data_IF_750884739655
#
_entry.id   IF_750884739655
#
_cell.length_a   1.000
_cell.length_b   1.000
_cell.length_c   1.000
_cell.angle_alpha   90.00
_cell.angle_beta   90.00
_cell.angle_gamma   90.00
#
_symmetry.space_group_name_H-M   'P 1'
#
loop_
_entity.id
_entity.type
_entity.pdbx_description
1 polymer ?
#
# COMPACT_ATOMS: atom_id res chain seq x y z
N UNK A 1 -33.56 11.44 6.55
CA UNK A 1 -32.61 12.73 6.08
C UNK A 1 -31.56 12.21 4.89
N UNK A 2 -30.96 10.77 5.28
CA UNK A 2 -29.82 10.17 3.66
C UNK A 2 -30.61 9.59 2.76
N UNK A 3 -32.08 9.24 3.40
CA UNK A 3 -32.84 8.57 1.94
C UNK A 3 -33.45 9.36 1.24
N UNK A 4 -33.15 10.78 1.10
CA UNK A 4 -33.99 12.23 0.75
C UNK A 4 -32.76 12.59 -0.49
N UNK A 5 -31.62 12.39 -0.57
CA UNK A 5 -30.87 12.54 -1.07
C UNK A 5 -30.75 11.79 -2.48
N UNK A 6 -30.44 12.76 -3.19
CA UNK A 6 -29.99 12.43 -4.83
C UNK A 6 -29.19 11.35 -5.23
N UNK A 7 -29.07 10.42 -6.29
CA UNK A 7 -28.32 9.69 -7.01
C UNK A 7 -26.88 10.32 -7.04
N UNK A 8 -26.30 11.49 -7.49
CA UNK A 8 -25.27 12.33 -8.01
C UNK A 8 -24.87 12.98 -6.62
N UNK A 9 -25.79 13.40 -5.41
CA UNK A 9 -24.99 13.44 -4.54
C UNK A 9 -24.75 12.49 -3.48
N UNK A 10 -25.33 11.40 -3.71
CA UNK A 10 -24.65 10.07 -2.90
C UNK A 10 -23.60 9.43 -3.49
N UNK A 11 -23.61 9.43 -4.66
CA UNK A 11 -22.33 9.58 -5.65
C UNK A 11 -21.15 10.33 -4.91
N UNK A 12 -21.22 11.41 -5.09
CA UNK A 12 -20.05 12.56 -4.92
C UNK A 12 -19.89 12.42 -2.98
N UNK A 13 -20.72 12.39 -2.31
CA UNK A 13 -20.20 11.53 -0.87
C UNK A 13 -19.44 10.26 -0.86
N UNK A 14 -19.88 9.03 -1.43
CA UNK A 14 -19.13 7.91 -1.55
C UNK A 14 -17.48 8.52 -2.56
N UNK A 15 -17.98 8.98 -2.95
CA UNK A 15 -16.44 9.52 -3.93
C UNK A 15 -15.52 10.43 -2.51
N UNK A 16 -16.00 10.89 -1.79
CA UNK A 16 -15.21 11.77 -0.85
C UNK A 16 -15.04 10.95 0.63
N UNK A 17 -15.35 9.73 0.65
CA UNK A 17 -15.11 9.07 1.57
C UNK A 17 -14.04 8.36 0.92
N UNK A 18 -14.47 7.79 0.04
CA UNK A 18 -13.10 6.73 -0.80
C UNK A 18 -11.91 7.41 -0.69
N UNK A 19 -12.25 9.08 -0.91
CA UNK A 19 -10.75 9.57 -0.79
C UNK A 19 -10.20 10.10 0.23
N UNK A 20 -11.00 10.47 1.39
CA UNK A 20 -10.91 10.57 2.73
C UNK A 20 -9.90 9.25 3.10
N UNK A 21 -10.62 8.34 2.84
CA UNK A 21 -10.19 6.88 3.63
C UNK A 21 -8.54 6.90 2.86
N UNK A 22 -8.35 7.15 1.57
CA UNK A 22 -7.59 6.83 0.65
C UNK A 22 -6.29 7.95 1.06
N UNK A 23 -6.32 9.30 1.28
CA UNK A 23 -5.65 9.86 2.25
C UNK A 23 -5.37 9.69 3.62
N UNK A 24 -6.19 9.59 4.13
CA UNK A 24 -5.68 8.65 5.65
C UNK A 24 -4.79 7.81 5.31
N UNK A 25 -4.95 6.63 4.38
CA UNK A 25 -4.07 5.40 4.30
C UNK A 25 -3.06 5.83 4.06
N UNK A 26 -2.52 6.92 3.12
CA UNK A 26 -1.53 7.86 3.26
C UNK A 26 -0.46 8.58 3.95
N UNK A 27 -1.62 9.20 4.72
CA UNK A 27 -1.03 9.67 6.24
C UNK A 27 -0.35 8.57 7.02
N UNK A 28 -1.22 7.22 7.24
CA UNK A 28 -0.40 6.25 7.67
C UNK A 28 0.81 5.47 7.42
N UNK A 29 0.97 5.76 6.12
CA UNK A 29 2.22 5.41 6.06
C UNK A 29 3.60 5.68 6.30
N UNK A 30 3.41 6.11 7.26
CA UNK A 30 4.74 6.70 8.37
C UNK A 30 5.31 5.45 8.82
N UNK A 31 4.00 4.11 9.31
CA UNK A 31 4.97 3.12 9.53
C UNK A 31 5.74 1.89 9.21
N UNK A 32 5.11 2.21 7.04
CA UNK A 32 5.99 1.87 6.02
C UNK A 32 7.38 2.85 5.75
N UNK A 33 7.09 4.08 5.96
CA UNK A 33 8.39 5.00 6.13
C UNK A 33 9.36 4.50 7.05
N UNK A 34 8.81 4.31 8.56
CA UNK A 34 9.67 3.94 9.39
C UNK A 34 10.58 2.88 9.50
N UNK A 35 10.11 1.62 8.59
CA UNK A 35 10.46 0.55 9.07
C UNK A 35 11.41 0.42 7.69
N UNK A 36 11.60 1.52 6.86
CA UNK A 36 12.76 2.22 5.64
C UNK A 36 14.04 2.65 6.56
N UNK A 37 13.62 3.31 7.56
CA UNK A 37 14.78 3.80 8.02
C UNK A 37 15.60 3.11 8.98
N UNK A 38 15.06 1.95 9.45
CA UNK A 38 15.31 0.97 10.51
C UNK A 38 17.06 0.96 10.57
N UNK A 39 17.66 0.68 9.60
CA UNK A 39 19.23 0.22 9.47
C UNK A 39 20.05 1.88 9.35
N UNK A 40 19.24 2.80 9.18
CA UNK A 40 19.36 4.18 9.06
C UNK A 40 19.81 4.88 10.47
N UNK A 41 19.01 4.85 11.39
CA UNK A 41 18.32 5.03 12.76
C UNK A 41 19.07 4.54 13.76
N UNK A 42 18.97 2.84 13.42
CA UNK A 42 19.50 1.90 14.67
C UNK A 42 20.76 1.33 14.17
N UNK A 43 21.75 1.87 14.88
CA UNK A 43 23.17 0.99 14.94
C UNK A 43 23.14 -0.49 15.76
N UNK A 44 22.52 -0.32 17.00
CA UNK A 44 22.33 -1.52 17.81
C UNK A 44 21.14 -2.35 17.89
N UNK A 45 21.16 -3.32 18.18
CA UNK A 45 19.82 -4.53 18.24
C UNK A 45 18.81 -4.37 19.37
N UNK A 46 19.27 -3.35 20.29
CA UNK A 46 19.02 -2.83 21.24
C UNK A 46 17.66 -1.33 20.79
N UNK A 47 18.34 -0.73 19.61
CA UNK A 47 17.94 0.69 19.09
C UNK A 47 16.94 0.14 18.13
N UNK A 48 16.96 -1.07 17.25
CA UNK A 48 16.50 -1.81 16.33
C UNK A 48 15.14 -2.36 16.60
N UNK A 49 15.36 -2.45 18.50
CA UNK A 49 14.18 -3.27 18.86
C UNK A 49 13.07 -1.70 19.07
N UNK A 50 13.92 -1.03 19.87
CA UNK A 50 12.51 0.09 20.15
C UNK A 50 12.20 1.27 19.05
N UNK A 51 12.69 0.87 17.69
CA UNK A 51 11.92 1.45 16.51
C UNK A 51 10.72 0.41 15.85
N UNK A 52 11.64 -0.90 16.20
CA UNK A 52 10.27 -1.85 15.84
C UNK A 52 9.29 -2.26 16.51
N UNK A 53 9.44 -1.77 17.83
CA UNK A 53 8.04 -2.10 18.98
C UNK A 53 7.55 -0.41 18.82
N UNK A 54 7.73 0.26 18.58
CA UNK A 54 7.54 1.82 18.39
C UNK A 54 6.37 1.37 17.03
N UNK A 55 6.96 1.53 16.22
CA UNK A 55 6.26 0.96 15.17
C UNK A 55 4.93 -0.13 14.63
N UNK A 56 5.52 -1.32 15.70
CA UNK A 56 5.03 -2.54 15.86
C UNK A 56 3.33 -2.46 16.39
N UNK A 57 3.25 -1.04 17.74
CA UNK A 57 1.89 -0.98 18.24
C UNK A 57 1.13 -0.03 16.98
N UNK A 58 1.50 0.11 16.11
CA UNK A 58 0.50 0.97 15.26
C UNK A 58 0.70 0.33 13.91
N UNK A 59 1.49 -1.09 13.70
CA UNK A 59 1.88 -1.86 11.84
C UNK A 59 0.57 -2.04 11.34
N UNK A 60 -1.09 -2.28 11.81
CA UNK A 60 -1.95 -2.71 11.44
C UNK A 60 -2.74 -1.62 10.69
N UNK A 61 -2.33 -0.08 11.18
CA UNK A 61 -3.34 0.52 10.53
C UNK A 61 -3.24 0.90 8.93
N UNK A 62 -1.89 0.73 8.76
CA UNK A 62 -2.07 1.02 7.06
C UNK A 62 -2.45 -0.05 6.54
N UNK A 63 -2.64 -1.37 6.60
CA UNK A 63 -3.46 -2.43 5.97
C UNK A 63 -4.76 -2.72 6.33
N UNK A 64 -5.03 -2.04 7.41
CA UNK A 64 -6.85 -2.04 7.50
C UNK A 64 -7.08 -0.92 7.35
N UNK A 65 -6.80 -0.11 7.01
CA UNK A 65 -7.01 1.07 6.34
C UNK A 65 -7.14 0.78 4.24
N UNK A 66 -6.13 0.26 3.75
CA UNK A 66 -5.75 -0.16 2.88
C UNK A 66 -7.09 -0.96 2.83
N UNK A 67 -7.88 -1.98 2.94
CA UNK A 67 -8.77 -2.52 3.41
C UNK A 67 -9.92 -2.47 3.04
N UNK A 68 -10.02 -1.72 4.07
CA UNK A 68 -10.96 -0.77 4.29
C UNK A 68 -11.55 0.52 2.93
N UNK A 69 -10.33 0.57 2.15
CA UNK A 69 -10.67 1.30 1.05
C UNK A 69 -11.00 1.23 -0.12
N UNK A 70 -10.65 -0.63 -0.22
CA UNK A 70 -11.20 -1.89 -1.62
C UNK A 70 -12.26 -2.04 -0.85
N UNK A 71 -12.69 -1.92 0.17
CA UNK A 71 -14.06 -2.75 0.93
C UNK A 71 -15.19 -1.65 0.51
N UNK A 72 -14.85 -0.14 0.48
CA UNK A 72 -15.60 1.25 0.32
C UNK A 72 -15.95 1.09 -1.27
N UNK A 73 -14.89 0.82 -1.99
CA UNK A 73 -15.14 1.05 -3.60
C UNK A 73 -15.26 -0.17 -4.09
N UNK A 74 -15.75 -0.88 -3.88
CA UNK A 74 -16.71 -2.50 -3.89
C UNK A 74 -17.61 -2.07 -3.57
N UNK A 75 -18.55 -1.44 -2.55
CA UNK A 75 -19.53 -1.23 -2.17
C UNK A 75 -20.11 -0.19 -2.65
N UNK A 76 -19.41 1.07 -3.18
CA UNK A 76 -20.13 2.37 -3.52
C UNK A 76 -19.75 2.18 -4.99
N UNK A 77 -18.87 1.66 -5.67
CA UNK A 77 -18.04 1.82 -7.30
C UNK A 77 -18.12 0.80 -7.67
N UNK A 78 -18.83 -0.48 -7.84
CA UNK A 78 -18.57 -1.59 -7.93
C UNK A 78 -17.74 -2.12 -9.04
N UNK A 79 -17.97 -1.16 -10.37
CA UNK A 79 -17.55 -1.44 -11.95
C UNK A 79 -16.04 -0.70 -11.52
N UNK A 80 -15.78 0.46 -10.80
CA UNK A 80 -14.47 0.62 -10.84
C UNK A 80 -13.67 -0.52 -10.05
N UNK A 81 -13.87 -1.43 -8.51
CA UNK A 81 -13.29 -1.96 -7.94
C UNK A 81 -13.58 -3.34 -8.85
N UNK A 82 -13.85 -3.96 -9.81
CA UNK A 82 -13.74 -5.16 -10.80
C UNK A 82 -12.59 -4.92 -11.77
N UNK A 83 -12.63 -3.56 -12.60
CA UNK A 83 -11.79 -3.31 -13.30
C UNK A 83 -10.47 -3.10 -12.92
N UNK A 84 -10.52 -2.50 -11.66
CA UNK A 84 -8.87 -2.21 -10.98
C UNK A 84 -8.26 -3.39 -10.30
N UNK A 85 -9.23 -4.12 -9.45
CA UNK A 85 -8.41 -4.70 -8.77
C UNK A 85 -8.53 -6.68 -9.01
N UNK A 86 -9.75 -6.37 -9.98
CA UNK A 86 -9.91 -8.02 -11.13
C UNK A 86 -9.00 -7.73 -11.63
N UNK A 87 -8.65 -6.38 -12.59
CA UNK A 87 -7.82 -6.39 -13.63
C UNK A 87 -6.50 -6.43 -13.46
N UNK A 88 -5.56 -5.51 -12.59
CA UNK A 88 -4.73 -5.25 -12.52
C UNK A 88 -3.99 -6.07 -11.62
N UNK A 89 -4.36 -7.20 -11.92
CA UNK A 89 -4.18 -8.73 -10.56
C UNK A 89 -2.95 -8.76 -10.35
N UNK A 90 -1.97 -8.88 -10.58
CA UNK A 90 -0.37 -9.35 -10.63
C UNK A 90 0.19 -8.12 -9.56
N UNK A 91 -0.10 -6.84 -10.04
CA UNK A 91 0.41 -5.66 -9.25
C UNK A 91 -0.29 -5.74 -7.71
N UNK A 92 -1.59 -5.77 -7.36
CA UNK A 92 -1.95 -5.67 -6.35
C UNK A 92 -2.01 -7.03 -5.24
N UNK A 93 -1.69 -8.32 -6.12
CA UNK A 93 -1.37 -9.54 -5.39
C UNK A 93 0.43 -9.31 -4.66
N UNK A 94 1.28 -8.56 -5.69
CA UNK A 94 2.46 -8.27 -5.14
C UNK A 94 2.31 -7.34 -4.15
N UNK A 95 1.39 -6.21 -4.07
CA UNK A 95 1.21 -5.63 -3.07
C UNK A 95 0.65 -6.31 -1.59
N UNK A 96 -0.23 -6.91 -1.89
CA UNK A 96 -0.75 -7.74 -0.78
C UNK A 96 0.00 -8.86 -0.11
N UNK A 97 0.90 -9.55 -0.86
CA UNK A 97 2.25 -10.15 -0.54
C UNK A 97 3.07 -9.44 0.40
N UNK A 98 3.62 -8.26 0.24
CA UNK A 98 4.29 -6.90 0.67
C UNK A 98 4.42 -6.58 2.43
N UNK A 99 2.30 -6.50 2.48
CA UNK A 99 2.11 -6.39 3.41
C UNK A 99 1.71 -7.99 4.29
N UNK A 100 1.03 -8.93 3.78
CA UNK A 100 1.35 -10.48 4.39
C UNK A 100 2.63 -10.31 5.33
N UNK A 101 4.17 -10.49 4.41
CA UNK A 101 5.23 -10.41 4.87
C UNK A 101 5.51 -9.70 5.83
N UNK A 102 5.10 -8.25 5.25
CA UNK A 102 5.23 -6.50 6.97
C UNK A 102 4.65 -7.78 8.28
N UNK A 103 3.36 -8.26 8.32
CA UNK A 103 2.80 -8.56 9.26
C UNK A 103 3.12 -10.08 10.01
N UNK A 104 3.73 -10.69 9.25
CA UNK A 104 4.44 -11.92 9.45
C UNK A 104 6.02 -11.48 10.37
N UNK A 105 6.44 -10.24 9.54
CA UNK A 105 7.72 -9.80 10.25
C UNK A 105 7.43 -9.16 12.24
N UNK A 106 6.46 -8.59 11.86
CA UNK A 106 6.35 -8.01 13.17
C UNK A 106 5.91 -9.47 14.20
N UNK A 107 5.68 -10.13 14.26
CA UNK A 107 4.87 -11.33 15.05
C UNK A 107 5.98 -12.38 14.75
N UNK A 108 6.70 -12.77 14.08
CA UNK A 108 7.98 -13.56 14.30
C UNK A 108 9.33 -13.08 14.58
N UNK A 109 9.42 -11.52 14.42
CA UNK A 109 11.03 -11.59 14.39
C UNK A 109 11.60 -11.77 15.93
N UNK A 110 10.62 -11.71 16.80
CA UNK A 110 11.56 -11.96 18.64
C UNK A 110 10.96 -13.28 19.11
N UNK A 111 10.21 -14.30 17.76
CA UNK A 111 9.62 -15.71 18.72
C UNK A 111 10.93 -16.42 18.81
N UNK A 112 10.45 -17.24 20.07
CA UNK A 112 11.54 -18.36 20.41
C UNK A 112 11.58 -19.12 18.92
N UNK A 113 12.42 -19.61 19.15
CA UNK A 113 12.86 -20.69 17.71
C UNK A 113 12.92 -19.93 16.37
N UNK A 114 13.11 -18.55 16.43
CA UNK A 114 13.41 -18.05 14.99
C UNK A 114 14.74 -18.46 14.45
N UNK A 115 14.56 -19.36 13.21
CA UNK A 115 15.67 -20.13 12.24
C UNK A 115 16.09 -19.05 11.22
N UNK A 116 15.59 -17.42 11.15
CA UNK A 116 15.86 -17.42 9.90
C UNK A 116 16.76 -15.37 10.70
N UNK A 117 16.42 -15.79 12.22
CA UNK A 117 17.54 -14.45 12.47
C UNK A 117 16.13 -13.28 12.26
N UNK A 118 16.65 -12.72 13.68
CA UNK A 118 15.86 -10.78 13.39
C UNK A 118 15.97 -10.04 12.25
N UNK A 119 17.25 -9.65 11.59
CA UNK A 119 17.35 -9.29 10.30
C UNK A 119 17.17 -9.57 9.34
N UNK A 120 16.33 -10.85 8.48
CA UNK A 120 15.80 -11.49 7.56
C UNK A 120 14.14 -10.88 8.10
N UNK A 121 12.89 -10.90 8.94
CA UNK A 121 12.68 -10.14 9.55
C UNK A 121 12.63 -8.73 9.24
N UNK A 122 13.60 -7.98 9.34
CA UNK A 122 13.34 -6.79 9.31
C UNK A 122 14.33 -6.18 7.52
N UNK A 123 14.54 -7.16 7.08
CA UNK A 123 14.81 -7.20 5.46
C UNK A 123 13.24 -6.93 4.67
N UNK A 124 12.25 -8.28 5.44
CA UNK A 124 10.67 -8.05 4.70
C UNK A 124 10.20 -6.81 5.40
N UNK A 125 10.64 -6.33 6.51
CA UNK A 125 9.66 -5.10 6.88
C UNK A 125 10.20 -4.00 5.84
N UNK A 126 11.56 -3.83 5.82
CA UNK A 126 12.35 -2.79 4.32
C UNK A 126 11.44 -3.13 2.91
N UNK A 127 11.27 -3.99 2.52
CA UNK A 127 10.88 -4.70 1.35
C UNK A 127 9.58 -3.91 1.39
N UNK A 128 8.46 -4.30 2.36
CA UNK A 128 7.19 -3.48 2.09
C UNK A 128 7.59 -2.11 2.64
N UNK A 129 8.16 -1.80 3.48
CA UNK A 129 8.40 0.10 3.31
C UNK A 129 8.99 0.86 1.91
N UNK A 130 9.89 0.00 1.39
CA UNK A 130 10.02 0.16 0.10
C UNK A 130 9.04 -0.25 -0.95
N UNK A 131 9.25 -1.06 -1.60
CA UNK A 131 8.35 -2.18 -2.86
C UNK A 131 6.88 -1.83 -2.35
N UNK A 132 6.41 -2.32 -1.23
CA UNK A 132 4.84 -1.91 -1.71
C UNK A 132 4.56 -0.65 -1.38
N UNK A 133 4.70 0.14 -1.20
CA UNK A 133 4.76 1.79 -0.90
C UNK A 133 4.80 2.35 -2.70
N UNK A 134 5.95 1.74 -3.31
CA UNK A 134 6.16 2.39 -4.82
C UNK A 134 4.80 1.36 -5.61
N UNK A 135 4.59 0.41 -5.20
CA UNK A 135 3.76 -0.51 -6.09
C UNK A 135 2.37 -0.02 -5.82
N UNK A 136 2.03 0.47 -4.36
CA UNK A 136 0.57 1.22 -4.70
C UNK A 136 0.83 2.68 -5.11
N UNK A 137 1.78 3.91 -5.16
CA UNK A 137 1.90 4.98 -5.90
C UNK A 137 1.93 4.65 -7.42
N UNK A 138 2.48 3.51 -8.07
CA UNK A 138 2.83 3.21 -9.58
C UNK A 138 1.28 2.50 -9.81
N UNK A 139 0.20 1.96 -8.68
CA UNK A 139 -1.03 1.71 -9.00
C UNK A 139 -2.01 3.16 -9.11
N UNK A 140 -1.60 3.83 -8.36
CA UNK A 140 -2.59 4.88 -8.21
C UNK A 140 -2.10 5.83 -9.28
N UNK A 141 -0.97 5.96 -9.76
CA UNK A 141 -0.25 6.76 -11.33
C UNK A 141 -1.28 6.08 -12.41
N UNK A 142 -1.68 4.83 -12.45
CA UNK A 142 -2.48 4.79 -13.69
C UNK A 142 -3.86 5.14 -13.53
N UNK A 143 -4.25 5.72 -12.54
CA UNK A 143 -5.20 6.70 -12.50
C UNK A 143 -5.23 7.69 -13.68
N UNK A 144 -3.77 8.43 -13.62
CA UNK A 144 -4.02 9.49 -14.35
C UNK A 144 -3.30 8.78 -15.62
N UNK A 145 -2.59 7.91 -15.92
CA UNK A 145 -1.91 7.42 -17.19
C UNK A 145 -2.93 6.43 -18.09
N UNK A 146 -4.24 6.18 -17.40
CA UNK A 146 -4.83 4.98 -17.75
C UNK A 146 -3.71 3.73 -17.92
N UNK A 147 -5.02 2.65 -18.36
CA UNK A 147 -4.44 1.25 -18.50
C UNK A 147 -5.32 0.62 -20.05
N UNK A 148 -4.42 -0.84 -20.31
CA UNK A 148 -5.42 -1.40 -21.72
C UNK A 148 -6.38 -1.92 -21.36
N UNK A 149 -7.46 -1.37 -21.13
CA UNK A 149 -8.62 -2.65 -20.86
C UNK A 149 -9.93 -2.31 -22.10
N UNK A 150 -10.44 -3.37 -21.79
CA UNK A 150 -11.86 -3.25 -22.66
C UNK A 150 -13.09 -3.71 -21.85
N UNK A 151 -14.24 -3.09 -21.91
CA UNK A 151 -15.38 -3.59 -21.59
C UNK A 151 -16.78 -4.16 -22.48
N UNK A 152 -16.79 -5.35 -22.65
CA UNK A 152 -17.94 -5.45 -23.40
C UNK A 152 -19.18 -5.23 -23.05
N UNK A 153 -20.66 -5.72 -23.82
CA UNK A 153 -22.21 -4.72 -23.53
C UNK A 153 -22.52 -6.03 -22.22
N UNK A 154 -21.92 -6.99 -21.91
CA UNK A 154 -21.81 -7.49 -20.56
C UNK A 154 -21.04 -7.48 -19.13
N UNK A 155 -20.93 -5.93 -19.20
CA UNK A 155 -19.89 -5.38 -18.14
C UNK A 155 -18.63 -6.31 -18.17
N UNK A 156 -18.33 -7.30 -18.29
CA UNK A 156 -17.18 -8.26 -18.38
C UNK A 156 -15.75 -7.15 -18.60
N UNK A 157 -14.53 -6.78 -17.69
CA UNK A 157 -13.50 -6.24 -18.24
C UNK A 157 -12.44 -7.11 -18.52
N UNK A 158 -11.62 -6.88 -20.23
CA UNK A 158 -10.60 -7.76 -20.47
C UNK A 158 -9.07 -6.86 -20.80
N UNK A 159 -8.84 -7.04 -19.36
CA UNK A 159 -7.31 -6.25 -19.64
C UNK A 159 -6.20 -6.91 -21.38
N UNK A 160 -5.93 -5.66 -21.85
CA UNK A 160 -5.03 -5.95 -23.46
C UNK A 160 -3.71 -6.08 -23.24
N UNK A 161 -3.09 -5.99 -22.57
CA UNK A 161 -1.94 -5.37 -22.51
C UNK A 161 -0.73 -6.88 -22.26
N UNK A 162 -0.05 -6.95 -22.99
CA UNK A 162 0.53 -8.44 -23.30
C UNK A 162 1.89 -8.35 -23.35
N UNK A 163 2.85 -8.82 -23.22
CA UNK A 163 4.08 -9.12 -23.13
C UNK A 163 4.62 -10.37 -23.78
N UNK A 164 5.54 -10.22 -24.82
CA UNK A 164 5.73 -11.90 -25.54
C UNK A 164 4.84 -13.17 -25.16
N UNK A 165 3.57 -12.93 -25.00
CA UNK A 165 2.29 -13.55 -24.96
C UNK A 165 2.06 -13.51 -24.07
N UNK A 166 2.12 -13.10 -22.98
CA UNK A 166 1.92 -13.20 -21.43
C UNK A 166 1.09 -11.87 -21.33
N UNK A 167 -0.29 -11.68 -20.89
CA UNK A 167 -1.04 -10.70 -20.20
C UNK A 167 -0.52 -10.62 -19.06
N UNK A 168 0.26 -9.16 -19.27
CA UNK A 168 1.07 -8.38 -17.80
C UNK A 168 -0.28 -8.48 -16.42
N UNK A 169 -1.64 -8.01 -17.07
CA UNK A 169 -2.77 -8.20 -15.80
C UNK A 169 -2.29 -6.39 -15.04
N UNK A 170 -1.54 -5.41 -15.24
CA UNK A 170 -1.05 -4.41 -14.24
C UNK A 170 0.19 -4.30 -14.31
N UNK A 171 0.79 -5.29 -14.52
CA UNK A 171 2.59 -5.32 -14.78
C UNK A 171 3.00 -3.82 -15.61
N UNK A 172 2.48 -3.91 -16.73
CA UNK A 172 2.23 -2.68 -17.58
C UNK A 172 2.99 -1.17 -16.82
N UNK A 173 2.33 -1.03 -15.68
CA UNK A 173 2.27 -0.29 -14.82
C UNK A 173 3.56 0.70 -14.64
N UNK A 174 4.56 -0.39 -14.49
CA UNK A 174 5.87 -0.16 -13.84
C UNK A 174 6.64 0.14 -15.70
N UNK A 175 6.09 0.48 -16.94
CA UNK A 175 6.40 1.05 -17.83
C UNK A 175 6.35 2.32 -17.71
N UNK A 176 5.87 3.03 -17.03
CA UNK A 176 5.53 4.12 -17.18
C UNK A 176 6.22 5.02 -16.14
N UNK A 177 7.05 6.18 -16.91
CA UNK A 177 7.63 6.52 -15.66
C UNK A 177 7.18 8.11 -14.97
N UNK A 178 5.84 7.94 -15.07
CA UNK A 178 4.74 8.93 -14.53
C UNK A 178 4.69 8.05 -13.30
N UNK A 179 4.13 6.55 -13.49
CA UNK A 179 3.91 5.66 -12.36
C UNK A 179 4.76 5.64 -11.48
N UNK A 180 6.15 5.08 -12.23
CA UNK A 180 7.38 5.40 -10.98
C UNK A 180 7.95 6.15 -10.58
N UNK A 181 7.40 7.18 -10.93
CA UNK A 181 7.35 8.93 -10.53
C UNK A 181 7.06 8.84 -9.24
N UNK A 182 5.47 8.31 -9.36
CA UNK A 182 4.54 8.54 -8.31
C UNK A 182 4.84 7.83 -6.84
N UNK A 183 5.28 6.41 -7.84
CA UNK A 183 5.71 5.52 -6.38
C UNK A 183 6.50 6.12 -5.94
N UNK A 184 7.80 6.18 -5.96
CA UNK A 184 9.53 7.14 -5.83
C UNK A 184 8.26 8.18 -4.65
N UNK A 185 7.49 9.13 -5.12
CA UNK A 185 7.03 9.64 -4.62
C UNK A 185 6.90 9.78 -2.99
N UNK A 186 5.60 8.99 -3.18
CA UNK A 186 5.21 8.15 -1.95
C UNK A 186 5.85 7.43 -1.03
N UNK A 187 6.95 7.05 -1.30
CA UNK A 187 8.18 6.22 -0.59
C UNK A 187 8.77 7.43 -0.14
N UNK A 188 9.00 8.35 -0.38
CA UNK A 188 9.70 9.48 -0.19
C UNK A 188 8.62 10.43 1.30
N UNK A 189 7.57 10.44 0.59
CA UNK A 189 6.59 10.78 1.67
C UNK A 189 6.73 10.23 2.61
N UNK A 190 6.21 8.82 2.77
CA UNK A 190 5.97 7.78 3.68
C UNK A 190 7.30 7.90 4.49
N UNK A 191 8.93 8.19 3.89
CA UNK A 191 10.11 8.34 4.75
C UNK A 191 9.77 9.28 5.74
N UNK A 192 9.48 10.88 4.94
CA UNK A 192 9.71 11.75 6.15
C UNK A 192 8.50 11.95 6.80
N UNK A 193 7.09 11.30 6.59
CA UNK A 193 6.59 10.66 7.31
C UNK A 193 7.08 9.79 9.05
N UNK A 194 7.49 8.70 8.74
CA UNK A 194 8.42 7.76 9.22
C UNK A 194 9.26 8.41 10.02
N UNK A 195 10.29 9.52 9.73
CA UNK A 195 11.60 9.83 10.34
C UNK A 195 10.55 11.04 11.53
N UNK A 196 9.12 11.74 11.06
CA UNK A 196 8.87 12.36 11.84
C UNK A 196 8.05 12.14 13.11
N UNK A 197 7.39 10.68 13.05
CA UNK A 197 6.93 9.55 14.06
C UNK A 197 8.06 9.13 14.71
N UNK A 198 9.73 8.98 14.04
CA UNK A 198 10.51 8.39 15.44
C UNK A 198 11.16 9.50 15.93
N UNK A 199 11.23 10.49 15.36
CA UNK A 199 11.30 11.68 15.96
C UNK A 199 10.73 12.04 17.64
N UNK A 200 9.31 12.22 17.45
CA UNK A 200 8.67 12.30 18.20
C UNK A 200 8.53 11.22 18.90
N UNK A 201 8.60 10.07 18.73
CA UNK A 201 8.56 8.98 19.59
C UNK A 201 9.57 8.03 20.48
N UNK A 202 10.93 8.31 20.08
CA UNK A 202 12.25 7.87 20.18
C UNK A 202 12.77 8.79 20.93
N UNK A 203 13.24 8.89 22.34
CA UNK A 203 14.57 9.34 23.11
C UNK A 203 15.41 8.35 22.70
N UNK A 204 16.10 8.35 21.56
CA UNK A 204 17.36 7.41 21.49
C UNK A 204 18.52 8.65 22.58
N UNK A 205 19.21 7.53 23.57
CA UNK A 205 20.63 8.07 24.26
C UNK A 205 21.82 8.64 23.29
#
# INVERSE_FOLDING_TARGET
>A
MISNLDYGTLQQLWWIICSVVGALFLFLTFVQGGQTLLWQVAKTDTESAFVVNSLGRKWELPFTTLVLFGGALFASFPKFYSTSFGGAYWVWILILFTFIIQAVSYEYRKKSGNVWGAKTYELFMFINGSVGVLLIGAAVGTFYTGSAFSLNDMNQVTWQYTLGGINLRGLEAAFSLFNLSLGLFLVFNARVLGALYLLNNLDLP
#
